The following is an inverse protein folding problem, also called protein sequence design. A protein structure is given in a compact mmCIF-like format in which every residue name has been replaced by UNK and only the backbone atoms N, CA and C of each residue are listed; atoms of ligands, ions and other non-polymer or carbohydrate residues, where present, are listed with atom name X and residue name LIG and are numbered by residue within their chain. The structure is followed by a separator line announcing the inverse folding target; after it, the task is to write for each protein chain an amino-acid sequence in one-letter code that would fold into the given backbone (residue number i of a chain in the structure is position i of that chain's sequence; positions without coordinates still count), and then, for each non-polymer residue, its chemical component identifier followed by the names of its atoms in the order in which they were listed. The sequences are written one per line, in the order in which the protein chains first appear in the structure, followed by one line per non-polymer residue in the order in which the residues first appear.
data_IF_502408311777
#
_entry.id   IF_502408311777
#
_cell.length_a   1.000
_cell.length_b   1.000
_cell.length_c   1.000
_cell.angle_alpha   90.00
_cell.angle_beta   90.00
_cell.angle_gamma   90.00
#
_symmetry.space_group_name_H-M   'P 1'
#
loop_
_entity.id
_entity.type
_entity.pdbx_description
1 polymer ?
#
# COMPACT_ATOMS: atom_id res chain seq x y z
N UNK A 1 -20.93 13.72 10.12
CA UNK A 1 -20.81 12.00 10.24
C UNK A 1 -19.93 11.27 9.24
N UNK A 2 -19.54 10.31 9.74
CA UNK A 2 -18.09 9.51 9.79
C UNK A 2 -18.82 8.79 8.10
N UNK A 3 -17.69 9.12 7.48
CA UNK A 3 -18.44 7.89 6.02
C UNK A 3 -18.37 6.45 6.25
N UNK A 4 -19.32 5.86 5.81
CA UNK A 4 -19.37 4.53 5.96
C UNK A 4 -18.20 3.69 6.03
N UNK A 5 -18.02 2.47 6.40
CA UNK A 5 -16.45 1.50 6.21
C UNK A 5 -16.69 0.84 5.12
N UNK A 6 -16.30 0.83 3.64
CA UNK A 6 -16.06 0.19 2.67
C UNK A 6 -16.17 -1.41 2.77
N UNK A 7 -16.97 -2.00 2.05
CA UNK A 7 -17.23 -3.87 1.95
C UNK A 7 -16.03 -4.45 1.87
N UNK A 8 -15.63 -4.03 0.51
CA UNK A 8 -14.25 -4.02 0.20
C UNK A 8 -13.96 -3.15 -0.57
N UNK A 9 -11.90 -3.42 -1.33
CA UNK A 9 -11.71 -2.80 -1.68
C UNK A 9 -12.17 -2.02 -2.60
N UNK A 10 -13.17 -2.71 -4.35
CA UNK A 10 -13.76 -1.76 -4.74
C UNK A 10 -14.48 -0.80 -4.04
N UNK A 11 -15.46 -0.95 -3.60
CA UNK A 11 -15.91 -0.15 -2.61
C UNK A 11 -15.02 1.07 -2.27
N UNK A 12 -13.65 1.12 -1.66
CA UNK A 12 -12.74 1.59 -1.09
C UNK A 12 -12.44 2.74 -1.95
N UNK A 13 -12.03 1.99 -3.25
CA UNK A 13 -11.28 3.63 -4.78
C UNK A 13 -12.09 3.97 -5.28
N UNK A 14 -13.62 3.31 -5.13
CA UNK A 14 -14.65 3.79 -5.71
C UNK A 14 -14.84 5.43 -5.12
N UNK A 15 -15.07 5.25 -3.63
CA UNK A 15 -14.65 6.86 -2.84
C UNK A 15 -14.57 7.85 -3.46
N UNK A 16 -13.11 7.93 -4.22
CA UNK A 16 -11.97 8.71 -4.67
C UNK A 16 -12.34 9.58 -5.55
N UNK A 17 -11.64 10.78 -5.95
CA UNK A 17 -11.53 11.36 -7.61
C UNK A 17 -11.10 10.61 -8.47
N UNK A 18 -11.52 10.89 -9.71
CA UNK A 18 -10.58 9.68 -10.95
C UNK A 18 -9.53 9.68 -11.07
N UNK A 19 -8.36 10.94 -10.62
CA UNK A 19 -6.67 10.91 -10.32
C UNK A 19 -6.28 9.40 -9.44
N UNK A 20 -6.58 10.17 -8.23
CA UNK A 20 -6.68 9.06 -7.11
C UNK A 20 -7.31 7.20 -7.26
N UNK A 21 -8.59 7.13 -7.71
CA UNK A 21 -8.76 6.02 -8.20
C UNK A 21 -7.92 5.64 -9.01
N UNK A 22 -7.43 6.12 -10.15
CA UNK A 22 -6.25 5.41 -11.08
C UNK A 22 -5.25 5.09 -10.70
N UNK A 23 -4.87 6.00 -9.83
CA UNK A 23 -3.41 5.65 -8.84
C UNK A 23 -4.06 4.12 -7.86
N UNK A 24 -4.86 4.21 -7.43
CA UNK A 24 -4.74 3.26 -6.47
C UNK A 24 -5.27 1.64 -7.42
N UNK A 25 -5.76 1.95 -8.36
CA UNK A 25 -5.85 0.61 -9.38
C UNK A 25 -4.87 0.12 -9.78
N UNK A 26 -3.67 1.10 -9.96
CA UNK A 26 -2.33 0.95 -10.22
C UNK A 26 -1.63 0.51 -8.88
N UNK A 27 -1.81 0.60 -7.44
CA UNK A 27 -0.81 0.35 -6.54
C UNK A 27 -1.64 -0.99 -6.13
N UNK A 28 -3.37 -1.29 -6.72
CA UNK A 28 -3.34 -2.35 -6.04
C UNK A 28 -2.70 -3.72 -6.48
N UNK A 29 -2.98 -3.51 -8.03
CA UNK A 29 -2.52 -4.12 -9.56
C UNK A 29 -0.85 -4.60 -9.03
N UNK A 30 -0.03 -3.68 -8.83
CA UNK A 30 1.21 -4.08 -8.17
C UNK A 30 1.70 -5.09 -7.06
N UNK A 31 0.61 -4.55 -6.18
CA UNK A 31 0.39 -4.97 -4.83
C UNK A 31 0.05 -6.35 -4.80
N UNK A 32 -0.86 -6.65 -5.48
CA UNK A 32 -1.42 -7.97 -5.55
C UNK A 32 -0.07 -8.96 -6.38
N UNK A 33 0.62 -8.59 -7.57
CA UNK A 33 1.34 -9.17 -8.08
C UNK A 33 2.30 -9.11 -7.37
N UNK A 34 2.60 -8.70 -6.45
CA UNK A 34 4.43 -8.65 -5.70
C UNK A 34 3.98 -9.58 -4.39
N UNK A 35 2.72 -10.28 -3.89
CA UNK A 35 2.14 -10.95 -2.88
C UNK A 35 1.20 -12.14 -3.82
N UNK A 36 2.02 -13.33 -4.34
CA UNK A 36 1.43 -14.26 -4.82
C UNK A 36 0.31 -15.21 -3.17
N UNK A 37 -0.74 -15.38 -4.08
CA UNK A 37 -1.46 -16.23 -2.75
C UNK A 37 -2.09 -14.95 -1.70
N UNK A 38 -2.14 -13.88 -2.35
CA UNK A 38 -2.92 -12.96 -0.76
C UNK A 38 -4.40 -12.57 -1.45
N UNK A 39 -4.65 -12.32 -0.15
CA UNK A 39 -6.40 -11.99 -0.23
C UNK A 39 -6.83 -10.40 -0.21
N UNK A 40 -7.53 -10.12 -0.64
CA UNK A 40 -7.99 -8.69 -0.38
C UNK A 40 -8.87 -8.36 0.63
N UNK A 41 -9.01 -7.37 1.63
CA UNK A 41 -9.48 -7.12 2.91
C UNK A 41 -9.47 -5.89 3.14
N UNK A 42 -10.95 -5.34 3.79
CA UNK A 42 -10.78 -3.92 4.47
C UNK A 42 -10.50 -4.10 5.60
N UNK A 43 -9.17 -3.26 6.20
CA UNK A 43 -8.98 -3.27 7.95
C UNK A 43 -8.84 -1.72 8.06
N UNK A 44 -9.30 -1.75 9.42
CA UNK A 44 -8.82 0.02 9.66
C UNK A 44 -9.20 0.47 9.05
N UNK A 45 -10.38 0.02 7.80
CA UNK A 45 -10.85 1.51 6.57
C UNK A 45 -10.01 1.53 5.49
N UNK A 46 -9.22 0.50 5.78
CA UNK A 46 -8.31 0.56 4.51
C UNK A 46 -8.06 -0.50 3.75
N UNK A 47 -7.32 -0.32 2.42
CA UNK A 47 -6.95 -2.45 1.79
C UNK A 47 -6.12 -2.60 2.44
N UNK A 48 -6.69 -4.04 3.14
CA UNK A 48 -5.08 -4.77 3.10
C UNK A 48 -5.19 -6.03 2.35
N UNK A 49 -3.69 -6.49 2.33
CA UNK A 49 -3.64 -7.61 1.45
C UNK A 49 -2.99 -8.80 2.46
N UNK A 50 -4.00 -9.28 2.66
CA UNK A 50 -3.61 -11.10 3.57
C UNK A 50 -2.65 -11.94 2.97
N UNK A 51 -1.67 -12.65 4.26
CA UNK A 51 -1.17 -14.12 3.49
C UNK A 51 -1.13 -14.44 4.15
N UNK A 52 -1.78 -15.64 4.29
CA UNK A 52 -1.71 -16.72 4.98
C UNK A 52 -2.35 -16.44 6.54
N UNK A 53 -3.38 -15.77 6.72
CA UNK A 53 -4.22 -15.38 7.91
C UNK A 53 -3.75 -14.21 7.94
N UNK A 54 -2.78 -13.16 7.78
CA UNK A 54 -2.37 -11.95 8.58
C UNK A 54 -2.09 -11.25 7.11
N UNK A 55 -1.85 -9.63 7.79
CA UNK A 55 -1.65 -8.96 6.24
C UNK A 55 -0.40 -9.16 6.45
N UNK A 56 -0.26 -8.70 5.00
CA UNK A 56 1.22 -8.44 4.38
C UNK A 56 1.62 -7.18 4.27
N UNK A 57 0.72 -6.07 3.69
CA UNK A 57 0.63 -4.52 3.37
C UNK A 57 -0.41 -4.01 3.62
N UNK A 58 -0.72 -2.99 4.02
CA UNK A 58 -1.86 -2.21 3.89
C UNK A 58 -1.38 -0.86 2.72
N UNK A 59 -2.18 -0.76 2.37
CA UNK A 59 -2.46 0.86 1.43
C UNK A 59 -3.77 1.51 1.39
N UNK A 60 -3.34 3.21 1.78
CA UNK A 60 -4.27 4.25 1.78
C UNK A 60 -4.05 5.36 1.30
N UNK A 61 -5.20 5.71 0.39
CA UNK A 61 -5.20 7.08 0.01
C UNK A 61 -5.77 8.02 1.14
N UNK A 62 -4.30 9.16 1.44
CA UNK A 62 -5.21 10.38 2.10
C UNK A 62 -5.16 11.54 1.20
N UNK A 63 -5.42 12.85 1.92
CA UNK A 63 -5.35 13.87 1.31
C UNK A 63 -4.48 14.28 -0.23
N UNK A 64 -3.13 14.16 0.44
CA UNK A 64 -2.25 14.58 -0.27
C UNK A 64 -1.09 13.47 -0.59
N UNK A 65 -1.24 12.43 0.30
CA UNK A 65 -0.15 11.31 -0.05
C UNK A 65 -0.72 9.89 0.16
N UNK A 66 -0.26 9.11 -0.47
CA UNK A 66 -0.35 7.63 -0.45
C UNK A 66 0.42 6.61 0.50
N UNK A 67 -0.38 6.45 1.46
CA UNK A 67 0.60 5.65 2.46
C UNK A 67 0.61 4.28 2.28
N UNK A 68 1.53 3.47 2.91
CA UNK A 68 1.88 2.06 2.59
C UNK A 68 2.42 1.39 4.17
N UNK A 69 1.71 0.20 5.03
CA UNK A 69 2.14 0.06 6.26
C UNK A 69 1.77 -1.53 6.55
N UNK A 70 2.35 -2.24 7.29
CA UNK A 70 3.91 -1.66 7.95
C UNK A 70 4.90 -2.01 7.06
N UNK A 71 5.65 -1.04 6.86
CA UNK A 71 6.55 -1.18 6.48
C UNK A 71 7.87 -1.23 7.29
N UNK A 72 8.54 -2.41 7.46
CA UNK A 72 9.13 -2.97 8.98
C UNK A 72 10.93 -1.99 7.66
N UNK A 73 12.16 -2.61 8.44
CA UNK A 73 13.05 -2.15 7.71
C UNK A 73 13.67 -3.26 7.16
N UNK A 74 13.96 -2.99 5.72
CA UNK A 74 14.64 -3.73 4.97
C UNK A 74 16.05 -3.47 4.17
N UNK A 75 16.65 -4.29 3.43
CA UNK A 75 17.87 -4.23 2.77
C UNK A 75 18.09 -3.04 2.96
N UNK A 76 19.66 -3.15 2.81
CA UNK A 76 20.08 -1.44 2.65
C UNK A 76 20.11 -0.71 1.30
N UNK A 77 20.00 -1.31 0.43
CA UNK A 77 19.49 -0.68 -1.06
C UNK A 77 18.01 -0.44 -1.33
N UNK A 78 17.05 -1.14 -0.82
CA UNK A 78 15.73 -0.69 -0.78
C UNK A 78 15.60 0.61 0.36
N UNK A 79 16.45 0.54 1.37
CA UNK A 79 16.38 1.11 2.35
C UNK A 79 16.74 2.84 2.39
N UNK A 80 17.73 2.77 1.28
CA UNK A 80 18.29 3.80 0.62
C UNK A 80 17.12 4.89 -0.45
N UNK A 81 16.63 3.59 -1.48
CA UNK A 81 15.61 4.35 -1.95
C UNK A 81 14.26 4.71 -1.03
N UNK A 82 13.76 4.27 -0.02
CA UNK A 82 12.99 4.23 0.83
C UNK A 82 13.14 5.30 1.73
N UNK A 83 14.02 5.87 2.04
CA UNK A 83 14.59 7.19 2.64
C UNK A 83 13.76 8.43 3.02
N UNK A 84 13.59 8.83 1.21
CA UNK A 84 12.89 10.06 0.91
C UNK A 84 11.26 9.95 1.61
N UNK A 85 10.80 8.58 1.66
CA UNK A 85 9.11 8.68 1.96
C UNK A 85 9.01 8.35 2.99
N UNK A 86 10.03 8.04 4.45
CA UNK A 86 10.07 7.68 5.73
C UNK A 86 9.16 8.37 5.77
N UNK A 87 7.80 8.51 6.78
CA UNK A 87 7.71 9.18 7.85
C UNK A 87 7.18 8.88 9.17
N UNK A 88 7.44 7.65 9.12
CA UNK A 88 8.03 6.83 10.72
C UNK A 88 8.49 5.72 10.87
N UNK A 89 8.27 4.95 11.59
CA UNK A 89 8.89 3.78 11.79
C UNK A 89 8.49 2.91 10.85
N UNK A 90 7.19 2.53 10.58
CA UNK A 90 7.02 1.57 9.51
C UNK A 90 6.16 2.09 8.64
N UNK A 91 6.06 3.29 8.59
CA UNK A 91 4.97 4.27 7.38
C UNK A 91 5.76 4.82 6.86
N UNK A 92 5.25 4.25 5.03
CA UNK A 92 6.04 5.26 3.70
C UNK A 92 4.90 5.61 2.98
N UNK A 93 5.15 7.03 2.55
CA UNK A 93 4.39 8.30 2.33
C UNK A 93 5.00 8.43 0.67
N UNK A 94 3.86 8.35 -0.36
CA UNK A 94 4.10 9.19 -1.60
C UNK A 94 3.28 10.55 -1.75
N UNK A 95 4.10 11.39 -1.94
CA UNK A 95 3.21 12.72 -2.10
C UNK A 95 2.70 12.64 -3.65
N UNK A 96 1.62 12.95 -3.68
CA UNK A 96 0.41 13.42 -4.77
C UNK A 96 1.69 14.19 -6.25
N UNK A 97 2.32 15.09 -5.32
CA UNK A 97 2.69 16.21 -6.17
C UNK A 97 4.07 15.50 -7.03
N UNK A 98 4.55 14.96 -6.82
CA UNK A 98 5.59 14.27 -7.80
C UNK A 98 4.69 12.75 -8.14
N UNK A 99 5.54 11.65 -9.17
CA UNK A 99 4.85 10.18 -9.79
C UNK A 99 4.87 9.35 -8.47
N UNK A 100 3.96 8.54 -8.44
CA UNK A 100 4.13 7.32 -7.38
C UNK A 100 5.28 6.20 -8.26
N UNK A 101 5.99 5.92 -7.58
CA UNK A 101 7.07 4.85 -7.53
C UNK A 101 6.57 3.59 -7.37
N UNK A 102 5.79 3.00 -8.76
CA UNK A 102 5.32 2.00 -8.49
C UNK A 102 6.08 1.09 -8.61
N UNK A 103 6.92 1.20 -9.35
CA UNK A 103 8.38 -0.03 -9.10
C UNK A 103 8.78 -0.02 -7.65
N UNK A 104 8.77 0.85 -7.16
CA UNK A 104 9.64 0.16 -5.44
C UNK A 104 8.10 -0.24 -4.87
N UNK A 105 7.34 0.25 -4.90
CA UNK A 105 6.03 -0.33 -3.81
C UNK A 105 6.05 -1.93 -4.61
N UNK A 106 6.43 -2.07 -5.91
CA UNK A 106 6.07 -3.84 -5.85
C UNK A 106 7.57 -4.21 -5.31
N UNK A 107 8.79 -3.76 -5.19
CA UNK A 107 10.01 -4.37 -4.75
C UNK A 107 9.55 -4.34 -3.24
N UNK A 108 9.33 -3.26 -2.82
CA UNK A 108 8.91 -3.32 -1.51
C UNK A 108 8.05 -4.19 -1.29
N UNK A 109 6.61 -4.63 -1.70
CA UNK A 109 6.00 -5.36 -1.14
C UNK A 109 6.26 -7.14 -1.32
N UNK A 110 6.98 -7.33 -2.43
CA UNK A 110 7.99 -8.62 -2.79
C UNK A 110 9.17 -8.75 -1.59
N UNK A 111 9.91 -7.85 -0.99
CA UNK A 111 10.34 -7.86 -0.04
C UNK A 111 10.13 -8.49 1.57
N UNK A 112 8.64 -7.57 1.69
CA UNK A 112 8.01 -7.87 2.60
C UNK A 112 7.31 -9.19 3.04
N UNK A 113 6.94 -10.09 1.76
CA UNK A 113 7.08 -11.30 1.62
C UNK A 113 7.62 -11.96 1.99
N UNK A 114 8.69 -11.64 1.10
CA UNK A 114 10.17 -12.41 1.67
C UNK A 114 10.92 -12.95 3.25
N UNK A 115 10.04 -11.60 3.72
CA UNK A 115 10.61 -11.64 4.96
C UNK A 115 9.85 -12.43 6.01
N UNK A 116 8.81 -12.96 5.42
CA UNK A 116 7.72 -13.76 5.52
C UNK A 116 7.95 -15.71 5.67
N UNK A 117 8.96 -15.75 4.72
CA UNK A 117 9.59 -17.23 3.82
C UNK A 117 10.26 -18.02 5.36
#
# INVERSE_FOLDING_TARGET
MAAPVPADVDEYIAAFPDDVRQMLREVRAVVNAAVPGGEEKIRYGMPAVMLGGRYAIHFAAWKKHLGLYPVPVLDDELEAELAPYRAAKDSVNFSYTKPIPYDLIARVSAAIVALRA
#
